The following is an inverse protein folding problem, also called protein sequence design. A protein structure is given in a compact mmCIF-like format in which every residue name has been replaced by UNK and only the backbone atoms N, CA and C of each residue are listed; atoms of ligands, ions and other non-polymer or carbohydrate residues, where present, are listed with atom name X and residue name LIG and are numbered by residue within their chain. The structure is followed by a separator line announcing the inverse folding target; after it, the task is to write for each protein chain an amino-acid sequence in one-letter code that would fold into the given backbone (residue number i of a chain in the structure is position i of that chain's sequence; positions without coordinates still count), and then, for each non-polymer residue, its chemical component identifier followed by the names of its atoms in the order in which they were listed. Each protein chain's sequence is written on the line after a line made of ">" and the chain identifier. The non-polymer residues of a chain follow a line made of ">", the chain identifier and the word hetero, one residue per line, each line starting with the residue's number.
data_IF_538713269952
#
_entry.id   IF_538713269952
#
_cell.length_a   1.000
_cell.length_b   1.000
_cell.length_c   1.000
_cell.angle_alpha   90.00
_cell.angle_beta   90.00
_cell.angle_gamma   90.00
#
_symmetry.space_group_name_H-M   'P 1'
#
loop_
_entity.id
_entity.type
_entity.pdbx_description
1 polymer ?
#
# COMPACT_ATOMS: atom_id res chain seq x y z
N UNK A 1 42.36 -28.59 -17.55
CA UNK A 1 42.39 -28.89 -16.45
C UNK A 1 41.75 -27.86 -14.55
N UNK A 2 41.83 -26.84 -15.24
CA UNK A 2 41.55 -25.73 -14.07
C UNK A 2 39.77 -25.91 -13.63
N UNK A 3 39.24 -26.33 -14.35
CA UNK A 3 37.86 -25.51 -13.97
C UNK A 3 37.20 -27.40 -12.74
N UNK A 4 37.52 -28.18 -13.25
CA UNK A 4 37.24 -29.18 -12.11
C UNK A 4 37.15 -28.85 -10.67
N UNK A 5 38.49 -28.34 -10.42
CA UNK A 5 38.96 -27.89 -9.58
C UNK A 5 38.15 -26.46 -8.27
N UNK A 6 37.58 -26.25 -9.14
CA UNK A 6 36.88 -24.42 -8.61
C UNK A 6 34.99 -25.03 -8.59
N UNK A 7 34.82 -26.51 -9.23
CA UNK A 7 33.53 -27.06 -9.01
C UNK A 7 33.55 -27.90 -7.34
N UNK A 8 34.48 -28.14 -7.41
CA UNK A 8 34.86 -29.06 -6.20
C UNK A 8 35.11 -28.37 -4.72
N UNK A 9 35.48 -27.10 -5.13
CA UNK A 9 35.82 -26.35 -3.92
C UNK A 9 34.54 -25.19 -4.06
N UNK A 10 33.81 -25.30 -5.01
CA UNK A 10 32.54 -24.36 -4.34
C UNK A 10 31.35 -25.48 -4.21
N UNK A 11 31.44 -26.61 -4.31
CA UNK A 11 30.48 -27.91 -3.23
C UNK A 11 30.84 -28.38 -1.86
N UNK A 12 32.52 -27.82 -1.60
CA UNK A 12 33.22 -28.04 -0.26
C UNK A 12 32.25 -26.29 0.65
N UNK A 13 32.74 -25.47 0.02
CA UNK A 13 32.89 -24.27 0.73
C UNK A 13 31.21 -24.01 1.06
N UNK A 14 30.55 -24.23 0.40
CA UNK A 14 29.27 -24.28 0.44
C UNK A 14 28.19 -25.96 1.56
N UNK A 15 28.96 -26.72 1.54
CA UNK A 15 28.79 -27.04 2.71
C UNK A 15 29.25 -26.74 4.05
N UNK A 16 30.26 -25.96 4.32
CA UNK A 16 30.86 -25.61 5.57
C UNK A 16 29.99 -23.92 6.15
N UNK A 17 29.08 -23.90 5.16
CA UNK A 17 28.45 -22.30 5.88
C UNK A 17 28.03 -22.89 7.04
N UNK A 18 27.72 -22.16 8.16
CA UNK A 18 26.93 -22.96 9.19
C UNK A 18 25.78 -22.15 9.16
N UNK A 19 25.20 -21.59 7.75
CA UNK A 19 23.36 -21.72 7.26
C UNK A 19 22.98 -22.58 7.07
N UNK A 20 24.30 -23.95 6.22
CA UNK A 20 23.69 -24.73 5.65
C UNK A 20 23.01 -26.16 6.20
N UNK A 21 24.06 -25.83 7.60
CA UNK A 21 24.52 -27.61 8.77
C UNK A 21 22.93 -28.29 8.37
N UNK A 22 21.76 -27.50 8.65
CA UNK A 22 20.33 -27.94 9.29
C UNK A 22 19.46 -27.98 8.42
N UNK A 23 20.10 -27.93 6.97
CA UNK A 23 18.97 -27.25 5.86
C UNK A 23 19.38 -28.84 4.47
N UNK A 24 19.99 -30.05 4.71
CA UNK A 24 20.35 -30.82 3.58
C UNK A 24 19.07 -31.78 3.45
N UNK A 25 18.22 -32.00 4.46
CA UNK A 25 17.11 -32.98 4.40
C UNK A 25 16.06 -32.42 3.74
N UNK A 26 15.78 -30.99 3.36
CA UNK A 26 14.48 -30.87 2.23
C UNK A 26 15.11 -30.62 1.33
N UNK A 27 16.21 -30.67 0.28
CA UNK A 27 17.42 -30.67 -1.06
C UNK A 27 17.78 -32.38 -1.28
N UNK A 28 17.56 -33.14 0.41
CA UNK A 28 18.05 -34.51 -0.41
C UNK A 28 16.91 -35.22 -1.05
N UNK A 29 15.80 -35.30 -0.96
CA UNK A 29 14.76 -35.39 -1.58
C UNK A 29 13.51 -35.00 -2.70
N UNK A 30 13.54 -35.54 -3.81
CA UNK A 30 12.63 -35.28 -5.03
C UNK A 30 10.98 -34.67 -3.42
N UNK A 31 10.68 -35.40 -2.73
CA UNK A 31 9.26 -35.31 -2.20
C UNK A 31 9.09 -34.21 -1.30
N UNK A 32 9.91 -34.29 -0.32
CA UNK A 32 10.44 -32.70 0.62
C UNK A 32 10.87 -31.62 -0.57
N UNK A 33 11.22 -31.77 -1.54
CA UNK A 33 11.47 -30.76 -1.86
C UNK A 33 9.80 -30.10 -2.79
N UNK A 34 9.33 -31.02 -3.48
CA UNK A 34 8.30 -30.66 -4.23
C UNK A 34 6.70 -30.44 -3.99
N UNK A 35 6.65 -31.31 -2.16
CA UNK A 35 5.66 -31.93 -1.67
C UNK A 35 5.32 -31.45 -0.68
N UNK A 36 3.99 -31.41 -0.20
CA UNK A 36 3.68 -30.92 1.06
C UNK A 36 3.52 -29.68 1.73
N UNK A 37 3.74 -28.58 0.78
CA UNK A 37 3.75 -27.01 0.99
C UNK A 37 2.27 -26.12 0.92
N UNK A 38 1.73 -25.46 1.66
CA UNK A 38 1.03 -24.95 1.38
C UNK A 38 0.56 -23.46 1.60
N UNK A 39 0.93 -23.23 -0.36
CA UNK A 39 1.52 -21.96 -0.63
C UNK A 39 -0.13 -21.63 -0.55
N UNK A 40 -1.18 -21.50 -0.49
CA UNK A 40 -2.29 -20.87 -0.21
C UNK A 40 -2.60 -19.95 1.09
N UNK A 41 -1.14 -20.12 1.78
CA UNK A 41 -0.91 -19.39 2.97
C UNK A 41 0.46 -18.68 2.92
N UNK A 42 0.88 -17.52 3.18
CA UNK A 42 1.91 -16.50 3.26
C UNK A 42 3.13 -16.88 4.41
N UNK A 43 2.06 -18.15 5.37
CA UNK A 43 3.22 -18.49 6.22
C UNK A 43 3.85 -19.30 5.48
N UNK A 44 3.33 -20.06 4.37
CA UNK A 44 3.27 -21.62 4.32
C UNK A 44 4.71 -21.45 2.86
N UNK A 45 4.45 -20.06 1.80
CA UNK A 45 5.18 -19.41 1.51
C UNK A 45 6.32 -19.15 1.74
N UNK A 46 6.29 -17.91 3.12
CA UNK A 46 7.92 -18.18 3.91
C UNK A 46 8.64 -19.21 4.24
N UNK A 47 7.98 -20.25 4.98
CA UNK A 47 8.22 -21.43 5.06
C UNK A 47 9.32 -22.04 4.18
N UNK A 48 8.29 -22.45 3.28
CA UNK A 48 9.26 -22.84 1.79
C UNK A 48 10.66 -22.30 1.55
N UNK A 49 10.33 -21.02 1.54
CA UNK A 49 11.02 -20.11 0.97
C UNK A 49 12.55 -20.61 1.91
N UNK A 50 11.75 -20.29 3.07
CA UNK A 50 13.44 -20.43 4.00
C UNK A 50 13.94 -22.06 3.83
N UNK A 51 13.12 -22.86 4.22
CA UNK A 51 13.55 -24.34 4.26
C UNK A 51 14.08 -24.52 2.62
N UNK A 52 13.92 -24.13 1.69
CA UNK A 52 14.47 -24.99 0.49
C UNK A 52 15.48 -24.11 -0.19
N UNK A 53 16.12 -22.80 1.16
CA UNK A 53 16.92 -21.66 0.78
C UNK A 53 17.13 -21.60 -0.76
N UNK A 54 16.03 -20.80 -1.13
CA UNK A 54 15.73 -20.36 -2.45
C UNK A 54 16.25 -18.82 -2.76
N UNK A 55 16.34 -18.38 -1.08
CA UNK A 55 16.80 -17.11 -1.21
C UNK A 55 18.18 -17.05 -1.53
N UNK A 56 18.74 -17.54 -0.81
CA UNK A 56 20.29 -17.91 -0.28
C UNK A 56 20.87 -18.36 -1.66
N UNK A 57 19.83 -19.16 -2.43
CA UNK A 57 20.66 -19.29 -3.87
C UNK A 57 20.51 -18.66 -4.69
N UNK A 58 19.26 -17.39 -4.79
CA UNK A 58 19.53 -16.70 -5.66
C UNK A 58 20.89 -15.22 -5.10
N UNK A 59 20.66 -15.14 -4.31
CA UNK A 59 21.57 -13.97 -3.73
C UNK A 59 23.38 -14.60 -4.03
N UNK A 60 23.44 -15.87 -3.60
CA UNK A 60 24.93 -16.38 -4.34
C UNK A 60 25.16 -16.88 -5.66
N UNK A 61 24.03 -16.72 -6.42
CA UNK A 61 24.12 -16.77 -8.34
C UNK A 61 24.41 -14.99 -8.44
N UNK A 62 23.62 -14.33 -8.18
CA UNK A 62 24.05 -13.01 -8.49
C UNK A 62 25.52 -12.11 -8.04
N UNK A 63 25.38 -12.75 -6.47
CA UNK A 63 26.76 -12.59 -6.20
C UNK A 63 28.09 -12.89 -6.60
N UNK A 64 27.75 -14.10 -7.52
CA UNK A 64 28.51 -15.06 -7.85
C UNK A 64 29.36 -14.31 -9.31
N UNK A 65 28.91 -13.47 -10.05
CA UNK A 65 29.16 -12.62 -11.21
C UNK A 65 28.49 -11.43 -11.30
N UNK A 66 29.02 -10.28 -11.21
CA UNK A 66 28.43 -9.10 -11.69
C UNK A 66 27.21 -9.05 -13.20
N UNK A 67 28.13 -10.10 -13.84
CA UNK A 67 27.30 -9.88 -14.88
C UNK A 67 25.99 -11.26 -14.93
N UNK A 68 25.64 -11.44 -13.87
CA UNK A 68 24.45 -12.19 -13.38
C UNK A 68 23.66 -11.26 -12.81
N UNK A 69 23.91 -10.32 -12.31
CA UNK A 69 22.21 -9.56 -12.24
C UNK A 69 21.85 -8.93 -13.22
N UNK A 70 22.34 -8.89 -14.47
CA UNK A 70 21.28 -8.60 -15.88
C UNK A 70 21.09 -9.60 -16.13
N UNK A 71 19.87 -9.80 -16.59
CA UNK A 71 19.28 -10.74 -17.21
C UNK A 71 19.58 -11.88 -16.38
N UNK A 72 19.33 -11.88 -15.11
CA UNK A 72 19.23 -12.88 -14.21
C UNK A 72 18.70 -14.22 -14.34
N UNK A 73 17.33 -14.12 -14.72
CA UNK A 73 16.65 -15.02 -15.01
C UNK A 73 16.87 -15.83 -15.97
N UNK A 74 17.34 -15.59 -17.34
CA UNK A 74 17.64 -16.19 -18.65
C UNK A 74 19.18 -16.40 -18.05
N UNK A 75 20.07 -15.92 -17.09
CA UNK A 75 20.81 -16.26 -16.95
C UNK A 75 21.21 -17.70 -16.05
N UNK A 76 20.11 -18.34 -15.00
CA UNK A 76 20.03 -19.00 -14.26
C UNK A 76 19.09 -20.21 -14.99
N UNK A 77 17.94 -19.43 -15.99
CA UNK A 77 17.78 -20.86 -16.74
C UNK A 77 19.09 -21.55 -17.40
N UNK A 78 19.97 -20.75 -18.59
CA UNK A 78 20.91 -20.85 -19.22
C UNK A 78 22.06 -21.87 -18.45
N UNK A 79 22.47 -21.26 -17.31
CA UNK A 79 22.98 -22.08 -16.34
C UNK A 79 22.37 -23.57 -16.07
N UNK A 80 21.11 -23.55 -15.20
CA UNK A 80 20.76 -25.09 -15.17
C UNK A 80 20.49 -26.12 -16.04
N UNK A 81 20.07 -25.19 -17.25
CA UNK A 81 20.11 -26.30 -18.58
C UNK A 81 21.95 -26.70 -19.29
N UNK A 82 22.71 -25.94 -18.79
CA UNK A 82 23.81 -26.10 -20.09
C UNK A 82 23.82 -25.68 -20.86
N UNK A 83 23.21 -24.27 -20.83
CA UNK A 83 23.34 -23.70 -22.55
C UNK A 83 21.80 -23.77 -22.67
N UNK A 84 21.42 -22.96 -23.31
CA UNK A 84 19.82 -23.37 -23.93
C UNK A 84 20.05 -23.18 -25.33
N UNK A 85 19.78 -24.27 -26.44
CA UNK A 85 19.66 -24.26 -27.76
C UNK A 85 18.68 -23.88 -28.63
N UNK A 86 17.64 -23.14 -27.81
CA UNK A 86 16.33 -22.27 -27.97
C UNK A 86 15.79 -20.74 -27.59
N UNK A 87 14.96 -20.36 -27.81
CA UNK A 87 14.46 -19.78 -27.26
C UNK A 87 13.97 -19.77 -25.60
N UNK A 88 14.82 -19.14 -24.49
CA UNK A 88 14.67 -19.35 -23.15
C UNK A 88 13.05 -18.35 -22.78
N UNK A 89 12.42 -19.35 -21.95
CA UNK A 89 11.15 -19.03 -21.89
C UNK A 89 11.21 -17.96 -20.44
N UNK A 90 12.47 -17.80 -19.85
CA UNK A 90 12.75 -16.35 -19.01
C UNK A 90 12.76 -15.38 -19.40
N UNK A 91 12.69 -15.43 -21.10
CA UNK A 91 13.10 -13.96 -21.89
C UNK A 91 11.49 -13.31 -21.53
N UNK A 92 10.63 -13.53 -21.41
CA UNK A 92 9.18 -13.00 -21.25
C UNK A 92 8.83 -12.42 -19.96
N UNK A 93 9.74 -12.74 -18.96
CA UNK A 93 9.82 -12.67 -17.34
C UNK A 93 9.38 -11.00 -17.09
N UNK A 94 10.23 -10.20 -18.00
CA UNK A 94 10.47 -8.56 -17.97
C UNK A 94 9.31 -7.88 -18.29
N UNK A 95 8.21 -8.43 -18.87
CA UNK A 95 7.29 -7.67 -19.80
C UNK A 95 6.16 -7.90 -19.33
N UNK A 96 5.13 -7.32 -18.51
CA UNK A 96 3.66 -7.36 -18.78
C UNK A 96 2.83 -8.10 -20.26
N UNK A 97 3.28 -7.60 -21.24
CA UNK A 97 2.64 -8.06 -22.43
C UNK A 97 3.25 -9.89 -22.85
N UNK A 98 3.78 -10.19 -22.11
CA UNK A 98 4.42 -11.34 -22.68
C UNK A 98 4.47 -12.38 -21.48
N UNK A 99 4.51 -13.60 -22.27
CA UNK A 99 4.29 -14.95 -21.76
C UNK A 99 5.45 -15.22 -20.66
N UNK A 100 5.96 -15.50 -19.32
CA UNK A 100 6.89 -16.19 -17.97
C UNK A 100 6.56 -17.23 -17.91
N UNK A 101 7.69 -18.01 -18.64
CA UNK A 101 7.65 -19.64 -18.59
C UNK A 101 9.29 -19.94 -18.43
N UNK A 102 9.68 -19.59 -17.46
CA UNK A 102 10.97 -20.33 -17.55
C UNK A 102 10.86 -21.95 -17.09
N UNK A 103 11.77 -22.25 -17.72
CA UNK A 103 11.97 -23.62 -17.74
C UNK A 103 11.43 -24.39 -18.34
N UNK A 104 10.24 -23.97 -19.47
CA UNK A 104 9.29 -24.21 -20.11
C UNK A 104 8.32 -24.97 -19.72
N UNK A 105 8.09 -24.63 -18.57
CA UNK A 105 7.27 -24.73 -17.63
C UNK A 105 6.78 -25.89 -16.89
N UNK A 106 8.01 -26.63 -16.86
CA UNK A 106 8.55 -28.01 -15.86
C UNK A 106 7.48 -28.11 -14.90
N UNK A 107 7.28 -29.92 -13.99
CA UNK A 107 6.80 -29.49 -13.03
C UNK A 107 8.12 -29.75 -12.26
N UNK A 108 7.63 -29.54 -10.71
CA UNK A 108 8.72 -29.32 -9.88
C UNK A 108 9.60 -31.08 -9.99
N UNK A 109 8.54 -31.85 -10.04
CA UNK A 109 9.16 -32.92 -10.16
C UNK A 109 10.02 -33.62 -11.28
N UNK A 110 9.65 -33.19 -12.72
CA UNK A 110 10.69 -33.02 -13.78
C UNK A 110 11.44 -32.25 -13.79
N UNK A 111 11.73 -31.05 -13.26
CA UNK A 111 12.98 -30.26 -12.97
C UNK A 111 13.68 -30.80 -12.04
N UNK A 112 13.30 -31.55 -10.92
CA UNK A 112 14.31 -32.34 -10.12
C UNK A 112 14.98 -33.32 -10.61
N UNK A 113 14.25 -34.30 -11.52
CA UNK A 113 14.62 -35.50 -12.05
C UNK A 113 15.76 -35.28 -13.47
N UNK A 114 15.67 -34.02 -13.74
CA UNK A 114 16.13 -33.62 -14.99
C UNK A 114 17.45 -32.92 -14.51
N UNK A 115 17.84 -31.83 -13.91
CA UNK A 115 18.54 -30.97 -13.32
C UNK A 115 18.80 -31.15 -11.98
N UNK A 116 18.11 -31.82 -10.98
CA UNK A 116 18.27 -31.37 -9.62
C UNK A 116 19.73 -32.22 -8.92
N UNK A 117 20.83 -32.63 -10.19
CA UNK A 117 22.19 -33.07 -9.73
C UNK A 117 23.08 -32.35 -8.81
N UNK A 118 22.46 -30.52 -9.19
CA UNK A 118 23.09 -29.47 -8.65
C UNK A 118 22.77 -29.13 -7.78
N UNK A 119 23.18 -28.12 -6.55
CA UNK A 119 22.35 -27.26 -5.71
C UNK A 119 21.97 -26.39 -6.71
N UNK A 120 22.48 -25.52 -7.43
CA UNK A 120 21.36 -24.79 -8.14
C UNK A 120 19.82 -25.50 -8.78
N UNK A 121 20.56 -26.33 -8.96
CA UNK A 121 19.09 -26.84 -10.67
C UNK A 121 18.20 -27.66 -9.29
N UNK A 122 18.66 -27.96 -8.11
CA UNK A 122 17.18 -28.39 -6.87
C UNK A 122 16.10 -27.19 -7.03
N UNK A 123 17.29 -25.95 -6.23
CA UNK A 123 17.06 -25.12 -5.83
C UNK A 123 16.23 -23.68 -6.64
N UNK A 124 16.64 -23.76 -7.60
CA UNK A 124 16.07 -22.77 -9.19
C UNK A 124 14.54 -23.08 -9.48
N UNK A 125 13.78 -23.93 -8.88
CA UNK A 125 12.34 -24.02 -9.47
C UNK A 125 11.36 -23.24 -8.65
N UNK A 126 11.79 -22.92 -7.32
CA UNK A 126 11.03 -22.18 -6.62
C UNK A 126 11.68 -20.75 -6.74
N UNK A 127 12.95 -20.62 -7.24
CA UNK A 127 13.33 -19.62 -7.44
C UNK A 127 12.40 -18.90 -9.05
N UNK A 128 12.15 -19.55 -9.75
CA UNK A 128 11.63 -19.65 -10.58
C UNK A 128 9.91 -19.64 -10.94
N UNK A 129 9.43 -19.97 -10.11
CA UNK A 129 7.81 -20.08 -9.75
C UNK A 129 7.70 -18.82 -8.75
N UNK A 130 8.69 -18.27 -8.19
CA UNK A 130 8.51 -16.98 -7.81
C UNK A 130 8.67 -15.81 -8.35
N UNK A 131 9.18 -16.04 -9.98
CA UNK A 131 9.30 -14.91 -10.85
C UNK A 131 8.03 -15.10 -11.45
N UNK A 132 7.34 -16.29 -11.76
CA UNK A 132 5.86 -16.59 -12.15
C UNK A 132 5.30 -15.65 -11.50
N UNK A 133 4.65 -15.95 -10.30
CA UNK A 133 4.02 -15.56 -9.58
C UNK A 133 3.70 -14.20 -9.53
N UNK A 134 5.10 -13.14 -9.69
CA UNK A 134 5.11 -12.19 -9.76
C UNK A 134 5.21 -11.78 -10.71
N UNK A 135 5.49 -12.08 -11.95
CA UNK A 135 4.73 -11.98 -13.06
C UNK A 135 3.20 -12.07 -13.32
N UNK A 136 2.56 -13.01 -12.91
CA UNK A 136 0.82 -13.15 -12.56
C UNK A 136 0.83 -12.24 -12.07
N UNK A 137 1.16 -11.68 -10.29
CA UNK A 137 0.15 -10.60 -9.38
C UNK A 137 0.53 -9.61 -10.61
N UNK A 138 1.58 -8.68 -10.50
CA UNK A 138 1.33 -7.95 -11.40
C UNK A 138 0.92 -7.29 -12.84
N UNK A 139 0.81 -8.72 -13.90
CA UNK A 139 -0.11 -8.38 -14.83
C UNK A 139 -1.71 -8.52 -14.73
N UNK A 140 -2.23 -8.85 -13.37
CA UNK A 140 -3.49 -9.28 -12.84
C UNK A 140 -4.00 -7.53 -12.13
N UNK A 141 -2.41 -6.97 -11.03
CA UNK A 141 -2.43 -5.46 -10.85
C UNK A 141 -3.06 -4.98 -12.07
N UNK A 142 -2.13 -4.93 -13.26
CA UNK A 142 -2.27 -4.18 -14.38
C UNK A 142 -3.69 -4.23 -15.11
N UNK A 143 -4.24 -5.34 -14.94
CA UNK A 143 -5.71 -6.01 -15.49
C UNK A 143 -6.41 -4.97 -14.69
N UNK A 144 -5.98 -4.82 -13.45
CA UNK A 144 -7.61 -4.21 -13.03
C UNK A 144 -7.13 -2.50 -12.55
N UNK A 145 -6.21 -2.36 -12.74
CA UNK A 145 -5.84 -0.66 -12.85
C UNK A 145 -6.24 -0.09 -14.01
N UNK A 146 -5.95 -1.11 -15.12
CA UNK A 146 -6.60 -0.31 -16.78
C UNK A 146 -8.30 -0.54 -16.67
N UNK A 147 -8.55 -1.13 -16.06
CA UNK A 147 -10.35 -1.89 -15.71
C UNK A 147 -10.72 -0.04 -15.41
N UNK A 148 -11.84 0.53 -16.43
CA UNK A 148 -12.58 1.36 -16.14
C UNK A 148 -13.56 1.65 -14.85
N UNK A 149 -13.49 0.53 -14.49
CA UNK A 149 -14.67 0.00 -12.99
C UNK A 149 -13.90 0.39 -11.67
N UNK A 150 -12.91 0.91 -11.77
CA UNK A 150 -12.12 1.09 -10.71
C UNK A 150 -12.51 2.65 -10.24
N UNK A 151 -12.42 3.31 -11.43
CA UNK A 151 -12.68 5.06 -11.06
C UNK A 151 -14.41 4.36 -10.88
N UNK A 152 -14.96 4.15 -11.97
CA UNK A 152 -16.56 3.97 -11.81
C UNK A 152 -17.22 3.49 -10.50
N UNK A 153 -16.03 2.32 -9.69
CA UNK A 153 -16.15 1.95 -8.46
C UNK A 153 -16.42 2.90 -7.11
N UNK A 154 -15.32 4.10 -7.33
CA UNK A 154 -15.17 4.95 -6.57
C UNK A 154 -16.74 5.61 -6.21
N UNK A 155 -17.53 5.91 -7.38
CA UNK A 155 -18.74 6.46 -6.98
C UNK A 155 -18.44 8.07 -6.81
N UNK A 156 -17.29 8.42 -6.98
CA UNK A 156 -17.25 10.22 -7.21
C UNK A 156 -17.66 10.81 -7.80
N UNK A 157 -18.84 11.14 -9.01
CA UNK A 157 -20.13 12.15 -9.14
C UNK A 157 -21.09 11.98 -7.95
N UNK A 158 -21.31 10.67 -7.28
CA UNK A 158 -22.13 10.48 -6.48
C UNK A 158 -21.85 11.10 -4.95
N UNK A 159 -20.34 10.99 -4.68
CA UNK A 159 -20.07 11.80 -3.61
C UNK A 159 -19.98 12.94 -3.73
N UNK A 160 -20.32 13.88 -4.48
CA UNK A 160 -20.19 15.28 -4.63
C UNK A 160 -21.45 15.71 -4.63
N UNK A 161 -22.94 15.00 -5.28
CA UNK A 161 -23.85 15.32 -5.35
C UNK A 161 -24.23 14.93 -3.83
N UNK A 162 -23.23 13.92 -2.80
CA UNK A 162 -24.18 13.64 -1.69
C UNK A 162 -23.84 14.59 -0.67
N UNK A 163 -22.61 15.18 -0.69
CA UNK A 163 -22.13 15.91 0.21
C UNK A 163 -22.23 17.50 -0.32
N UNK A 164 -22.40 17.53 -1.28
CA UNK A 164 -22.34 19.13 -1.77
C UNK A 164 -20.88 19.83 -1.94
N UNK A 165 -20.17 19.18 -2.48
CA UNK A 165 -18.88 19.58 -2.69
C UNK A 165 -18.08 19.42 -3.93
N UNK A 166 -17.11 19.51 -4.35
CA UNK A 166 -16.32 19.45 -5.90
C UNK A 166 -15.61 18.22 -5.99
N UNK A 167 -15.03 18.23 -7.25
CA UNK A 167 -13.48 17.13 -7.24
C UNK A 167 -12.62 17.97 -8.01
N UNK A 168 -12.83 19.44 -7.83
CA UNK A 168 -11.99 20.08 -8.65
C UNK A 168 -10.47 20.61 -7.92
N UNK A 169 -10.70 19.87 -6.83
CA UNK A 169 -9.12 19.92 -6.32
C UNK A 169 -8.03 18.58 -6.26
N UNK A 170 -7.55 18.44 -7.06
CA UNK A 170 -6.98 16.66 -7.20
C UNK A 170 -5.38 17.10 -6.69
N UNK A 171 -4.75 18.25 -5.50
CA UNK A 171 -4.07 17.60 -5.25
C UNK A 171 -3.58 16.88 -4.87
N UNK A 172 -2.12 16.16 -4.69
CA UNK A 172 -1.70 15.09 -4.20
C UNK A 172 -2.39 13.73 -4.27
N UNK A 173 -3.31 13.27 -5.37
CA UNK A 173 -3.24 12.03 -5.85
C UNK A 173 -2.46 10.98 -5.48
N UNK A 174 -1.34 11.28 -6.92
CA UNK A 174 -0.46 10.25 -6.25
C UNK A 174 0.08 10.27 -4.95
N UNK A 175 -0.26 10.87 -3.94
CA UNK A 175 0.28 10.67 -2.19
C UNK A 175 -0.95 9.88 -2.00
N UNK A 176 -1.74 10.04 -2.51
CA UNK A 176 -3.23 9.15 -1.67
C UNK A 176 -3.28 7.72 -2.10
N UNK A 177 -2.87 7.71 -3.25
CA UNK A 177 -2.26 5.77 -3.78
C UNK A 177 -1.31 5.64 -2.96
N UNK A 178 -0.19 6.31 -2.89
CA UNK A 178 0.98 5.44 -1.59
C UNK A 178 0.32 5.50 -0.03
N UNK A 179 -0.52 6.45 0.02
CA UNK A 179 -1.26 6.13 1.47
C UNK A 179 -2.33 5.15 1.74
N UNK A 180 -2.66 4.92 0.76
CA UNK A 180 -3.85 4.00 0.52
C UNK A 180 -3.44 2.43 0.44
N UNK A 181 -2.46 3.01 0.25
CA UNK A 181 -1.49 1.03 -0.06
C UNK A 181 -0.79 1.03 1.36
N UNK A 182 -0.29 1.63 2.43
CA UNK A 182 -0.06 1.56 3.62
C UNK A 182 -0.81 1.27 4.94
N UNK A 183 -2.28 2.30 4.65
CA UNK A 183 -3.44 2.26 5.32
C UNK A 183 -4.19 0.37 5.54
N UNK A 184 -3.45 -0.78 5.01
CA UNK A 184 -3.63 -1.79 5.14
C UNK A 184 -4.39 -2.78 6.60
N UNK A 185 -5.17 -1.67 7.37
CA UNK A 185 -5.99 -1.98 8.11
C UNK A 185 -6.53 -0.34 9.32
N UNK A 186 -6.31 0.75 8.97
CA UNK A 186 -5.99 1.87 9.97
C UNK A 186 -7.53 2.57 10.28
N UNK A 187 -8.10 2.44 9.05
CA UNK A 187 -9.29 3.31 8.95
C UNK A 187 -10.70 2.39 8.79
N UNK A 188 -10.99 1.21 9.64
CA UNK A 188 -12.04 0.57 9.57
C UNK A 188 -11.66 -1.19 9.35
N UNK A 189 -11.30 -1.51 10.97
CA UNK A 189 -11.52 -2.72 11.04
C UNK A 189 -11.18 -3.79 10.01
N UNK A 190 -9.72 -4.59 10.39
CA UNK A 190 -9.78 -6.21 10.36
C UNK A 190 -10.12 -6.90 9.18
N UNK A 191 -9.41 -7.19 8.23
CA UNK A 191 -9.15 -8.65 6.88
C UNK A 191 -9.11 -9.21 8.36
N UNK A 192 -9.79 -10.22 8.61
CA UNK A 192 -9.27 -11.46 9.70
C UNK A 192 -8.92 -12.00 8.55
N UNK A 193 -7.31 -12.40 9.25
CA UNK A 193 -6.42 -13.66 8.86
C UNK A 193 -5.09 -12.44 8.04
N UNK A 194 -5.08 -11.34 8.03
CA UNK A 194 -3.78 -10.94 7.42
C UNK A 194 -2.67 -11.41 8.20
N UNK A 195 -1.88 -12.38 7.91
CA UNK A 195 -0.79 -12.99 8.32
C UNK A 195 0.25 -12.04 8.06
N UNK A 196 2.05 -12.64 8.31
CA UNK A 196 2.78 -11.95 8.22
C UNK A 196 3.33 -11.79 6.95
N UNK A 197 3.03 -12.78 5.59
CA UNK A 197 2.81 -12.13 4.09
C UNK A 197 2.10 -11.56 3.55
N UNK A 198 0.45 -11.39 4.04
CA UNK A 198 -0.20 -10.16 3.72
C UNK A 198 0.65 -8.95 3.74
N UNK A 199 1.40 -8.35 5.02
CA UNK A 199 1.90 -7.30 5.23
C UNK A 199 3.02 -7.32 4.52
N UNK A 200 3.57 -8.08 3.65
CA UNK A 200 4.83 -8.47 2.57
C UNK A 200 4.39 -8.29 1.28
N UNK A 201 3.09 -8.80 0.37
CA UNK A 201 2.68 -8.16 -0.82
C UNK A 201 2.31 -6.63 -0.31
N UNK A 202 1.42 -6.03 0.30
CA UNK A 202 0.96 -4.59 1.22
C UNK A 202 2.36 -4.13 0.82
N UNK A 203 3.71 -4.21 1.59
CA UNK A 203 4.49 -3.60 1.67
C UNK A 203 5.36 -3.49 0.08
N UNK A 204 5.80 -4.18 -0.37
CA UNK A 204 6.13 -4.33 -2.15
C UNK A 204 5.04 -3.34 -3.05
N UNK A 205 3.73 -3.71 -2.53
CA UNK A 205 2.66 -2.63 -3.76
C UNK A 205 2.88 -1.02 -2.93
N UNK A 206 3.07 -0.41 -1.51
CA UNK A 206 3.17 0.51 -0.73
C UNK A 206 4.61 1.18 -1.40
N UNK A 207 5.66 0.27 -1.35
CA UNK A 207 6.75 0.51 -1.88
C UNK A 207 6.78 1.35 -3.46
N UNK A 208 6.15 0.34 -4.65
CA UNK A 208 6.00 1.04 -5.92
C UNK A 208 4.63 1.83 -5.89
N UNK A 209 4.27 1.97 -4.80
CA UNK A 209 3.26 3.13 -4.84
C UNK A 209 3.48 4.55 -4.47
N UNK A 210 4.48 3.99 -3.53
CA UNK A 210 5.75 5.51 -2.82
C UNK A 210 6.41 5.85 -4.10
N UNK A 211 7.04 5.08 -5.13
CA UNK A 211 7.91 5.54 -5.93
C UNK A 211 7.14 6.18 -6.91
N UNK A 212 6.05 6.22 -6.87
CA UNK A 212 5.37 6.92 -7.90
C UNK A 212 5.04 8.14 -7.78
N UNK A 213 5.08 8.46 -6.17
CA UNK A 213 4.54 9.67 -5.58
C UNK A 213 5.98 10.37 -5.73
N UNK A 214 6.95 9.93 -6.07
CA UNK A 214 8.34 10.94 -6.01
C UNK A 214 8.67 10.55 -7.43
N UNK A 215 8.14 10.50 -8.26
CA UNK A 215 8.71 10.57 -10.10
C UNK A 215 7.72 11.84 -10.43
N UNK A 216 6.86 12.49 -10.19
CA UNK A 216 5.99 13.67 -10.29
C UNK A 216 6.69 15.01 -9.86
N UNK A 217 7.06 15.69 -11.01
CA UNK A 217 7.12 17.12 -11.22
C UNK A 217 6.36 17.71 -11.55
N UNK A 218 5.53 18.65 -11.11
CA UNK A 218 4.40 19.39 -10.90
C UNK A 218 3.15 18.78 -10.78
N UNK A 219 2.01 19.67 -9.89
CA UNK A 219 1.13 19.12 -9.75
C UNK A 219 0.24 18.64 -10.81
N UNK A 220 -0.52 17.60 -11.00
CA UNK A 220 -1.31 16.74 -11.76
C UNK A 220 -2.36 18.28 -12.17
N UNK A 221 -2.18 19.31 -13.37
CA UNK A 221 -3.15 20.33 -13.05
C UNK A 221 -4.22 19.82 -13.96
N UNK A 222 -4.79 18.83 -13.58
CA UNK A 222 -6.45 18.12 -14.33
C UNK A 222 -7.10 18.64 -13.24
N UNK A 223 -8.50 19.61 -13.83
CA UNK A 223 -9.23 20.09 -13.43
C UNK A 223 -10.34 19.36 -12.63
N UNK A 224 -10.04 18.00 -12.02
CA UNK A 224 -10.86 16.87 -11.36
C UNK A 224 -9.92 15.44 -11.10
N UNK A 225 -10.79 15.24 -9.56
CA UNK A 225 -9.70 14.19 -9.02
C UNK A 225 -10.01 12.99 -9.93
N UNK A 226 -11.07 12.28 -10.25
CA UNK A 226 -11.47 11.46 -11.17
C UNK A 226 -10.19 11.47 -12.39
N UNK A 227 -9.87 12.79 -12.66
CA UNK A 227 -8.72 12.58 -13.92
C UNK A 227 -7.55 12.19 -13.58
N UNK A 228 -7.29 13.22 -12.39
CA UNK A 228 -6.22 12.49 -11.80
C UNK A 228 -6.05 11.48 -11.44
N UNK A 229 -6.86 10.53 -10.88
CA UNK A 229 -6.85 9.10 -10.39
C UNK A 229 -6.95 8.39 -11.00
N UNK A 230 -7.39 8.77 -12.84
CA UNK A 230 -7.31 7.66 -14.12
C UNK A 230 -5.92 7.90 -14.50
N UNK A 231 -5.09 8.92 -14.39
CA UNK A 231 -3.76 9.31 -14.95
C UNK A 231 -2.94 8.38 -14.00
N UNK A 232 -2.86 8.64 -12.30
CA UNK A 232 -2.33 7.96 -12.01
C UNK A 232 -2.41 6.37 -11.84
N UNK A 233 -3.54 5.58 -12.05
CA UNK A 233 -3.44 4.63 -12.32
C UNK A 233 -2.69 3.89 -13.53
N UNK A 234 -2.87 4.86 -14.67
CA UNK A 234 -1.84 4.78 -15.88
C UNK A 234 -0.46 4.89 -15.32
N UNK A 235 -0.34 5.74 -14.36
CA UNK A 235 1.66 5.75 -14.52
C UNK A 235 2.13 4.39 -13.25
N UNK A 236 0.90 4.21 -12.28
CA UNK A 236 1.21 2.91 -11.73
C UNK A 236 1.29 1.26 -12.73
N UNK A 237 0.55 1.18 -14.03
CA UNK A 237 1.01 0.27 -14.55
C UNK A 237 2.56 0.08 -14.93
N UNK A 238 3.22 1.68 -15.40
CA UNK A 238 4.40 1.79 -15.93
C UNK A 238 5.41 1.47 -14.64
N UNK A 239 5.15 1.89 -13.54
CA UNK A 239 6.13 1.56 -12.66
C UNK A 239 5.88 -0.06 -12.06
N UNK A 240 4.55 -0.62 -11.97
CA UNK A 240 4.80 -2.36 -12.70
C UNK A 240 5.50 -2.73 -13.45
N UNK A 241 6.12 -2.47 -14.76
CA UNK A 241 6.05 -2.57 -15.58
C UNK A 241 7.79 -2.28 -14.98
N UNK A 242 8.74 -1.12 -14.58
CA UNK A 242 9.95 -1.06 -14.31
C UNK A 242 10.46 -1.80 -13.30
N UNK A 243 9.64 -1.78 -12.16
CA UNK A 243 9.80 -2.78 -10.96
C UNK A 243 9.81 -4.47 -11.61
N UNK A 244 8.94 -5.15 -12.68
CA UNK A 244 9.29 -5.88 -13.17
C UNK A 244 10.08 -6.28 -13.96
N UNK A 245 11.25 -5.06 -14.87
CA UNK A 245 12.08 -4.90 -15.15
C UNK A 245 13.56 -5.16 -14.79
N UNK A 246 13.18 -4.21 -13.71
CA UNK A 246 14.43 -4.63 -12.63
C UNK A 246 14.31 -5.48 -12.01
N UNK A 247 13.20 -6.18 -11.25
CA UNK A 247 13.43 -7.13 -10.44
C UNK A 247 14.28 -8.63 -11.24
N UNK A 248 13.69 -8.90 -12.41
CA UNK A 248 14.40 -9.49 -13.48
C UNK A 248 15.82 -9.21 -13.86
N UNK A 249 16.71 -8.17 -13.53
CA UNK A 249 17.59 -7.72 -14.05
C UNK A 249 18.13 -7.10 -15.24
N UNK A 250 16.84 -6.35 -15.71
CA UNK A 250 16.67 -4.97 -16.69
C UNK A 250 17.15 -3.67 -16.09
N UNK A 251 17.55 -3.61 -14.49
CA UNK A 251 18.07 -2.56 -14.46
C UNK A 251 19.03 -2.11 -14.58
N UNK A 252 19.61 -0.74 -14.74
CA UNK A 252 20.65 -0.15 -16.01
C UNK A 252 21.63 0.97 -14.78
N UNK A 253 20.97 0.88 -13.51
CA UNK A 253 21.92 1.31 -12.14
C UNK A 253 22.05 0.59 -10.79
N UNK A 254 22.67 1.13 -9.53
CA UNK A 254 22.43 0.47 -8.58
C UNK A 254 21.08 1.09 -8.17
N UNK A 255 21.29 2.23 -8.58
CA UNK A 255 19.88 3.41 -8.19
C UNK A 255 18.49 2.86 -8.28
N UNK A 256 18.21 2.41 -10.28
CA UNK A 256 17.08 1.55 -10.19
C UNK A 256 16.65 0.18 -9.03
N UNK A 257 18.21 -0.48 -9.09
CA UNK A 257 18.08 -1.36 -7.70
C UNK A 257 17.77 -1.16 -6.97
N UNK A 258 18.55 -0.11 -5.92
CA UNK A 258 18.06 0.84 -5.02
C UNK A 258 16.49 0.82 -4.76
N UNK A 259 15.68 0.70 -5.99
CA UNK A 259 13.75 1.50 -5.59
C UNK A 259 13.19 0.34 -5.84
N UNK A 260 13.81 -1.10 -5.96
CA UNK A 260 13.40 -2.33 -5.53
C UNK A 260 12.44 -2.13 -3.72
N UNK A 261 11.26 -2.85 -3.86
CA UNK A 261 10.84 -2.28 -2.95
C UNK A 261 11.38 -3.72 -1.73
N UNK A 262 11.69 -3.65 -0.42
CA UNK A 262 12.20 -4.88 0.47
C UNK A 262 10.96 -5.68 1.12
N UNK A 263 10.12 -6.27 1.19
CA UNK A 263 8.95 -7.19 1.55
C UNK A 263 9.50 -7.59 3.25
N UNK A 264 10.69 -7.93 3.69
CA UNK A 264 11.35 -7.91 4.78
C UNK A 264 12.56 -7.19 5.28
N UNK A 265 12.98 -6.43 6.45
CA UNK A 265 14.38 -6.40 6.50
C UNK A 265 14.80 -7.61 6.88
N UNK A 266 15.66 -7.86 5.88
CA UNK A 266 17.01 -8.93 6.19
C UNK A 266 18.68 -8.80 5.74
N UNK A 267 19.33 -9.51 5.91
CA UNK A 267 21.07 -9.60 6.06
C UNK A 267 20.92 -10.02 4.42
N UNK A 268 20.08 -10.62 3.14
CA UNK A 268 20.77 -10.35 2.26
C UNK A 268 21.42 -9.10 1.59
N UNK A 269 22.49 -9.40 0.70
CA UNK A 269 23.17 -7.92 0.35
C UNK A 269 22.23 -7.31 -1.60
N UNK A 270 22.05 -8.14 -2.18
CA UNK A 270 21.42 -8.06 -3.27
C UNK A 270 20.02 -7.49 -3.27
N UNK A 271 19.80 -6.31 -4.03
CA UNK A 271 18.64 -5.45 -3.78
C UNK A 271 17.49 -6.92 -4.62
N UNK A 272 17.55 -7.72 -5.68
CA UNK A 272 17.07 -8.23 -6.22
C UNK A 272 16.60 -10.35 -5.64
N UNK A 273 17.67 -10.39 -4.31
CA UNK A 273 16.96 -11.36 -3.66
C UNK A 273 16.46 -10.73 -2.21
N UNK A 274 16.38 -9.36 -1.69
CA UNK A 274 15.58 -8.32 -0.92
C UNK A 274 14.45 -8.75 -1.58
N UNK A 275 14.49 -8.35 -2.76
CA UNK A 275 13.36 -7.99 -3.61
C UNK A 275 11.89 -9.61 -3.22
N UNK A 276 12.60 -10.68 -3.75
CA UNK A 276 12.14 -11.78 -3.41
C UNK A 276 11.91 -12.18 -2.62
N UNK A 277 12.46 -11.54 -1.08
CA UNK A 277 12.24 -12.36 0.12
C UNK A 277 10.80 -12.78 1.16
N UNK A 278 11.11 -13.82 1.75
CA UNK A 278 10.37 -14.21 2.22
C UNK A 278 8.66 -14.67 1.20
N UNK A 279 9.23 -15.36 0.33
CA UNK A 279 8.12 -16.39 -0.41
C UNK A 279 7.14 -15.72 -1.61
N UNK A 280 7.13 -14.25 -0.90
CA UNK A 280 5.21 -13.85 -0.77
C UNK A 280 4.58 -14.44 -2.83
N UNK A 281 5.88 -14.00 -3.38
CA UNK A 281 5.24 -14.68 -4.73
C UNK A 281 4.69 -15.78 -5.31
N UNK A 282 5.20 -16.79 -3.97
CA UNK A 282 5.03 -18.11 -4.43
C UNK A 282 3.24 -18.47 -3.84
N UNK A 283 2.38 -17.30 -2.98
CA UNK A 283 1.31 -17.86 -2.37
C UNK A 283 0.15 -17.91 -3.63
N UNK A 284 -0.51 -19.37 -3.56
CA UNK A 284 -1.33 -20.01 -3.84
C UNK A 284 -2.76 -19.27 -3.96
N UNK A 285 -2.75 -18.15 -4.94
CA UNK A 285 -4.14 -17.42 -5.25
C UNK A 285 -3.68 -15.64 -5.58
N UNK A 286 -2.87 -16.09 -6.98
CA UNK A 286 -3.00 -14.98 -7.65
C UNK A 286 -4.21 -13.67 -7.95
N UNK A 287 -4.96 -14.16 -8.14
CA UNK A 287 -6.48 -13.35 -8.55
C UNK A 287 -6.97 -12.77 -6.74
N UNK A 288 -7.00 -13.57 -5.98
CA UNK A 288 -7.54 -13.45 -4.43
C UNK A 288 -7.07 -12.32 -4.42
N UNK A 289 -5.54 -12.73 -3.64
CA UNK A 289 -5.06 -11.93 -2.98
C UNK A 289 -4.80 -10.48 -3.32
N UNK A 290 -4.55 -10.58 -4.77
CA UNK A 290 -4.22 -9.08 -5.43
C UNK A 290 -5.86 -8.31 -5.45
N UNK A 291 -6.76 -8.95 -5.64
CA UNK A 291 -8.19 -8.37 -5.31
C UNK A 291 -8.64 -8.17 -4.18
N UNK A 292 -8.36 -8.65 -3.17
CA UNK A 292 -8.34 -8.13 -1.58
C UNK A 292 -7.29 -6.92 -1.85
N UNK A 293 -6.41 -6.93 -1.98
CA UNK A 293 -4.86 -5.66 -2.00
C UNK A 293 -5.84 -4.50 -2.32
N UNK A 294 -6.51 -4.58 -3.86
CA UNK A 294 -6.45 -3.61 -5.31
C UNK A 294 -8.46 -2.70 -3.90
N UNK A 295 -9.25 -4.11 -3.58
CA UNK A 295 -10.20 -3.61 -2.60
C UNK A 295 -10.05 -2.82 -1.74
N UNK A 296 -8.83 -3.32 -0.90
CA UNK A 296 -8.29 -2.38 0.25
C UNK A 296 -7.72 -0.71 -0.66
N UNK A 297 -6.77 -1.08 -1.04
CA UNK A 297 -6.58 0.28 -2.08
C UNK A 297 -7.92 1.11 -2.27
N UNK A 298 -8.49 0.75 -3.41
CA UNK A 298 -9.70 1.24 -3.90
C UNK A 298 -10.65 1.73 -2.53
N UNK A 299 -11.13 1.07 -1.34
CA UNK A 299 -11.78 1.69 -0.01
C UNK A 299 -11.01 2.89 0.53
N UNK A 300 -9.68 2.44 0.28
CA UNK A 300 -8.71 3.95 1.36
C UNK A 300 -9.00 5.05 0.26
N UNK A 301 -9.16 4.97 -0.88
CA UNK A 301 -9.19 6.00 -1.73
C UNK A 301 -10.16 6.56 -1.76
N UNK A 302 -11.45 5.61 -1.72
CA UNK A 302 -12.73 6.11 -1.79
C UNK A 302 -13.04 6.76 -0.67
N UNK A 303 -12.93 6.56 0.97
CA UNK A 303 -12.58 7.48 2.03
C UNK A 303 -11.81 8.42 1.88
N UNK A 304 -10.93 8.82 1.08
CA UNK A 304 -9.81 10.28 1.37
C UNK A 304 -10.59 10.98 0.14
N UNK A 305 -11.58 10.68 -0.81
CA UNK A 305 -11.93 10.90 -1.96
C UNK A 305 -13.14 11.87 -1.53
N UNK A 306 -13.97 11.06 0.11
CA UNK A 306 -15.43 11.42 0.48
C UNK A 306 -14.75 12.68 1.00
N UNK A 307 -13.73 12.83 2.13
CA UNK A 307 -12.98 13.63 2.72
C UNK A 307 -12.60 14.94 1.99
N UNK A 308 -12.28 14.64 1.16
CA UNK A 308 -11.77 16.17 -0.01
C UNK A 308 -13.24 17.04 -0.65
N UNK A 309 -14.23 16.09 -1.17
CA UNK A 309 -15.10 16.36 -1.60
C UNK A 309 -16.06 17.04 -0.25
N UNK A 310 -15.92 16.83 1.02
CA UNK A 310 -16.10 17.23 2.25
C UNK A 310 -15.78 18.43 2.22
N UNK A 311 -14.57 18.39 2.06
CA UNK A 311 -13.46 19.57 2.86
C UNK A 311 -13.90 20.80 1.25
N UNK A 312 -13.80 20.40 -0.37
CA UNK A 312 -14.41 21.33 -0.63
C UNK A 312 -15.87 21.75 -0.41
N UNK A 313 -16.42 21.03 -0.32
CA UNK A 313 -17.87 21.78 0.15
C UNK A 313 -18.15 22.33 1.51
N UNK A 314 -17.07 22.50 2.36
CA UNK A 314 -16.58 23.55 3.47
C UNK A 314 -16.78 22.78 5.04
N UNK A 315 -17.25 21.49 5.04
CA UNK A 315 -17.03 20.56 6.42
C UNK A 315 -15.57 20.96 7.07
N UNK A 316 -15.83 21.09 8.39
CA UNK A 316 -15.44 21.10 9.67
C UNK A 316 -15.51 19.94 10.48
N UNK A 317 -14.37 19.55 10.97
CA UNK A 317 -14.52 18.84 12.52
C UNK A 317 -13.99 19.89 13.28
N UNK A 318 -15.09 19.75 14.07
CA UNK A 318 -15.58 20.83 15.55
C UNK A 318 -14.90 20.44 16.60
N UNK A 319 -14.20 20.82 17.93
CA UNK A 319 -13.88 20.59 18.79
C UNK A 319 -14.61 22.04 19.42
N UNK A 320 -15.74 21.41 20.14
CA UNK A 320 -16.58 22.44 21.02
C UNK A 320 -15.98 22.58 22.14
N UNK A 321 -15.93 24.09 22.46
CA UNK A 321 -15.62 24.78 23.72
C UNK A 321 -16.69 25.67 24.21
N UNK A 322 -18.02 25.82 23.47
CA UNK A 322 -18.70 26.05 24.33
C UNK A 322 -19.18 25.73 26.35
N UNK A 323 -19.39 27.02 26.60
CA UNK A 323 -19.40 26.40 28.15
C UNK A 323 -20.81 25.51 28.45
N UNK A 324 -21.90 24.82 27.60
CA UNK A 324 -22.83 24.34 27.95
C UNK A 324 -22.03 23.02 27.40
N UNK A 325 -20.70 22.45 27.33
CA UNK A 325 -20.60 21.40 27.04
C UNK A 325 -19.45 20.98 27.42
N UNK A 326 -19.26 20.38 28.43
CA UNK A 326 -18.03 20.30 29.15
C UNK A 326 -17.69 18.81 30.06
N UNK A 327 -18.64 18.09 29.79
CA UNK A 327 -18.64 16.59 30.06
C UNK A 327 -18.73 15.78 28.92
N UNK A 328 -18.68 14.65 28.99
CA UNK A 328 -19.17 13.43 28.29
C UNK A 328 -21.01 13.38 27.90
N UNK A 329 -21.28 13.75 28.95
CA UNK A 329 -23.07 13.78 28.69
C UNK A 329 -23.62 14.81 28.09
N UNK A 330 -23.41 16.28 28.11
CA UNK A 330 -23.24 17.39 27.61
C UNK A 330 -22.90 17.69 26.37
N UNK A 331 -22.09 16.26 25.75
CA UNK A 331 -21.87 16.28 24.15
C UNK A 331 -22.99 15.88 23.33
N UNK A 332 -23.75 14.40 24.74
CA UNK A 332 -24.36 13.82 24.05
C UNK A 332 -24.28 12.38 23.40
N UNK A 333 -25.63 11.80 22.35
CA UNK A 333 -25.40 10.85 21.62
C UNK A 333 -25.87 10.55 20.39
N UNK A 334 -25.91 12.19 19.47
CA UNK A 334 -26.24 12.33 18.27
C UNK A 334 -25.29 11.54 17.70
N UNK A 335 -25.33 10.82 16.38
CA UNK A 335 -24.73 9.94 15.70
C UNK A 335 -23.22 10.52 15.00
N UNK A 336 -22.94 11.66 15.22
CA UNK A 336 -21.86 12.42 15.02
C UNK A 336 -21.17 12.28 15.53
N UNK A 337 -21.12 12.93 17.04
CA UNK A 337 -20.66 13.19 18.16
C UNK A 337 -20.03 12.29 18.61
N UNK A 338 -18.67 12.69 19.00
CA UNK A 338 -17.12 11.45 20.13
C UNK A 338 -17.01 12.41 20.85
N UNK A 339 -16.88 12.22 22.33
CA UNK A 339 -15.80 12.50 23.10
C UNK A 339 -14.62 12.38 24.04
N UNK A 340 -13.60 12.99 22.71
CA UNK A 340 -12.37 12.11 22.70
C UNK A 340 -11.13 13.10 23.23
N UNK A 341 -10.05 12.94 23.57
CA UNK A 341 -9.49 13.57 23.78
C UNK A 341 -8.32 13.96 22.99
N UNK A 342 -8.05 15.75 23.18
CA UNK A 342 -7.20 16.60 21.86
C UNK A 342 -5.44 16.60 21.77
N UNK A 343 -5.58 16.71 23.23
CA UNK A 343 -3.83 16.46 24.06
C UNK A 343 -3.97 15.60 25.38
N UNK A 344 -2.78 15.17 25.60
CA UNK A 344 -2.97 14.42 27.06
C UNK A 344 -3.87 15.41 28.33
N UNK A 345 -5.21 15.21 28.71
CA UNK A 345 -5.93 15.81 29.46
C UNK A 345 -7.18 16.57 29.37
N UNK A 346 -6.80 16.94 28.12
CA UNK A 346 -7.95 17.94 27.16
C UNK A 346 -9.01 17.38 26.51
N UNK A 347 -10.22 16.85 26.74
CA UNK A 347 -11.25 16.22 26.29
C UNK A 347 -12.37 17.08 25.55
N UNK A 348 -12.95 16.80 24.65
CA UNK A 348 -13.95 18.21 24.07
C UNK A 348 -14.89 17.33 23.08
N UNK A 349 -16.07 17.83 22.66
CA UNK A 349 -17.15 16.63 22.11
C UNK A 349 -16.58 17.09 20.28
N UNK A 350 -16.72 16.12 19.73
CA UNK A 350 -16.03 16.23 18.57
C UNK A 350 -17.28 15.82 17.52
N UNK A 351 -17.57 16.92 16.50
CA UNK A 351 -18.75 16.45 15.30
C UNK A 351 -17.87 17.56 14.02
N UNK A 352 -18.79 17.17 13.08
CA UNK A 352 -18.82 17.57 12.15
C UNK A 352 -19.79 19.15 11.85
N UNK A 353 -19.62 20.13 11.47
CA UNK A 353 -20.48 21.30 10.97
C UNK A 353 -19.55 21.96 9.97
N UNK A 354 -20.47 22.71 8.67
CA UNK A 354 -20.14 23.55 7.83
C UNK A 354 -20.88 24.75 7.76
N UNK A 355 -19.93 25.91 7.67
CA UNK A 355 -20.83 27.38 7.35
C UNK A 355 -21.72 26.92 6.45
N UNK A 356 -22.76 27.81 7.44
CA UNK A 356 -24.39 27.67 6.55
C UNK A 356 -24.12 28.29 4.86
N UNK A 357 -24.22 27.45 4.12
CA UNK A 357 -24.40 28.60 2.72
C UNK A 357 -25.41 29.34 2.47
N UNK A 358 -27.01 29.47 2.95
CA UNK A 358 -27.14 30.20 3.11
C UNK A 358 -27.85 30.49 4.36
N UNK A 359 -27.03 31.66 4.95
CA UNK A 359 -26.50 32.31 5.96
C UNK A 359 -27.72 33.47 6.41
N UNK A 360 -28.54 32.79 7.58
CA UNK A 360 -29.61 34.27 8.17
C UNK A 360 -29.10 35.12 9.08
N UNK A 361 -27.60 34.74 9.13
CA UNK A 361 -26.26 35.80 10.00
C UNK A 361 -25.07 35.09 9.51
N UNK A 362 -24.39 36.35 9.70
CA UNK A 362 -22.59 36.13 9.67
C UNK A 362 -22.09 34.90 10.35
N UNK A 363 -21.53 33.80 9.84
CA UNK A 363 -20.86 32.59 10.50
C UNK A 363 -21.87 32.01 10.98
N UNK A 364 -22.98 31.90 10.35
CA UNK A 364 -24.04 30.62 11.43
C UNK A 364 -22.96 29.11 10.54
N UNK A 365 -22.94 29.01 11.97
CA UNK A 365 -22.25 27.27 11.78
C UNK A 365 -23.78 26.22 11.87
N UNK A 366 -24.03 25.31 10.43
CA UNK A 366 -24.78 24.44 10.79
C UNK A 366 -24.12 22.66 10.97
N UNK A 367 -24.71 21.83 12.10
CA UNK A 367 -24.28 20.74 12.73
C UNK A 367 -24.79 19.65 11.30
N UNK A 368 -23.75 18.98 10.82
CA UNK A 368 -23.97 17.88 10.01
C UNK A 368 -25.01 16.98 10.33
N UNK A 369 -26.38 17.05 9.17
CA UNK A 369 -27.56 16.21 9.59
C UNK A 369 -27.27 15.00 10.27
N UNK A 370 -28.10 13.76 10.51
CA UNK A 370 -27.66 12.22 10.44
C UNK A 370 -27.56 11.47 9.03
N UNK A 371 -28.30 12.42 7.69
CA UNK A 371 -27.81 12.52 6.38
C UNK A 371 -26.69 12.11 5.69
N UNK A 372 -25.73 13.08 6.44
CA UNK A 372 -24.64 13.48 6.22
C UNK A 372 -23.71 12.39 6.46
N UNK A 373 -24.07 11.69 8.15
CA UNK A 373 -23.37 10.69 8.50
C UNK A 373 -24.05 9.58 7.93
N UNK A 374 -25.28 9.01 7.21
CA UNK A 374 -25.35 7.77 6.79
C UNK A 374 -24.24 8.04 5.57
N UNK A 375 -24.27 8.80 4.78
CA UNK A 375 -23.39 8.74 4.09
C UNK A 375 -22.18 8.66 3.78
N UNK A 376 -21.22 9.50 4.44
CA UNK A 376 -20.14 8.70 5.12
C UNK A 376 -19.68 7.60 5.36
N UNK A 377 -20.60 6.67 6.23
CA UNK A 377 -20.82 5.50 6.64
C UNK A 377 -20.51 4.76 4.78
N UNK A 378 -21.25 5.07 4.30
CA UNK A 378 -22.21 4.18 2.68
C UNK A 378 -20.43 4.77 2.14
N UNK A 379 -19.58 5.34 2.30
CA UNK A 379 -18.10 5.65 1.91
C UNK A 379 -16.81 5.05 2.89
N UNK A 380 -17.25 3.93 3.83
CA UNK A 380 -16.20 3.91 4.70
C UNK A 380 -15.53 4.65 5.64
N UNK A 381 -16.25 5.68 5.76
CA UNK A 381 -16.05 7.29 6.74
C UNK A 381 -16.93 6.38 8.33
N UNK A 382 -17.49 5.15 8.45
CA UNK A 382 -18.52 5.28 9.52
C UNK A 382 -18.14 5.27 10.71
N UNK A 383 -16.88 4.76 11.03
CA UNK A 383 -16.19 4.83 12.24
C UNK A 383 -15.68 5.62 12.70
N UNK A 384 -15.95 6.59 13.42
CA UNK A 384 -15.74 8.02 13.90
C UNK A 384 -14.59 8.66 14.51
N UNK A 385 -14.76 7.39 15.32
CA UNK A 385 -13.34 7.95 16.06
C UNK A 385 -12.05 7.53 15.66
N UNK A 386 -11.95 6.74 14.97
CA UNK A 386 -10.36 6.85 13.93
C UNK A 386 -10.06 7.83 12.96
N UNK A 387 -11.19 8.17 12.86
CA UNK A 387 -11.47 9.07 11.35
C UNK A 387 -10.93 10.68 11.89
N UNK A 388 -11.85 11.07 13.34
CA UNK A 388 -11.59 12.02 13.45
C UNK A 388 -10.57 12.72 14.15
N UNK A 389 -9.93 11.35 15.08
CA UNK A 389 -8.50 11.19 15.65
C UNK A 389 -7.03 11.62 14.30
N UNK A 390 -7.63 10.90 12.82
CA UNK A 390 -6.43 11.49 12.30
C UNK A 390 -6.78 12.71 11.19
N UNK A 391 -8.04 13.45 11.50
CA UNK A 391 -8.45 14.60 11.31
C UNK A 391 -7.36 15.58 12.39
N UNK A 392 -7.57 14.87 13.94
CA UNK A 392 -7.12 15.51 14.84
C UNK A 392 -5.47 16.01 14.57
N UNK A 393 -5.15 14.18 14.47
CA UNK A 393 -3.18 14.52 14.33
C UNK A 393 -2.92 15.55 13.11
N UNK A 394 -3.39 15.52 12.22
CA UNK A 394 -3.15 16.26 11.05
C UNK A 394 -3.25 17.77 11.34
N UNK A 395 -4.00 18.26 12.20
CA UNK A 395 -4.49 19.91 12.84
C UNK A 395 -3.45 19.32 13.75
N UNK A 396 -2.86 19.12 14.24
CA UNK A 396 -2.15 19.28 15.24
C UNK A 396 -0.59 18.98 15.07
N UNK A 397 -0.07 18.04 14.04
CA UNK A 397 0.78 17.96 13.43
C UNK A 397 1.71 18.06 12.04
N UNK A 398 0.33 18.52 11.08
CA UNK A 398 -0.36 18.89 9.74
C UNK A 398 1.42 19.77 8.94
N UNK A 399 1.81 20.25 9.20
CA UNK A 399 2.68 21.55 9.13
C UNK A 399 1.43 22.59 8.37
N UNK A 400 1.91 23.40 8.02
CA UNK A 400 1.46 24.39 7.27
C UNK A 400 0.68 24.82 5.76
N UNK A 401 1.23 23.72 5.28
CA UNK A 401 0.65 23.07 3.95
C UNK A 401 -0.40 21.83 3.80
N UNK A 402 -0.16 21.54 5.43
CA UNK A 402 -1.67 19.99 4.95
C UNK A 402 -0.99 19.12 4.52
N UNK A 403 -0.03 18.95 3.68
CA UNK A 403 0.47 17.76 2.62
C UNK A 403 0.57 16.65 3.63
N UNK A 404 0.13 15.43 2.91
CA UNK A 404 0.79 14.36 3.22
C UNK A 404 1.37 13.81 3.61
N UNK A 405 1.86 13.33 4.61
CA UNK A 405 3.28 12.89 5.00
C UNK A 405 3.49 11.53 4.75
N UNK A 406 4.11 11.40 3.85
CA UNK A 406 4.70 9.96 3.25
C UNK A 406 6.50 9.84 3.72
N UNK A 407 7.10 10.52 4.87
CA UNK A 407 7.98 9.98 5.02
C UNK A 407 8.10 8.86 5.88
N UNK A 408 7.28 8.70 6.58
CA UNK A 408 7.27 8.00 7.84
C UNK A 408 5.78 6.47 7.82
N UNK A 409 5.89 5.86 6.76
CA UNK A 409 4.58 5.17 6.25
C UNK A 409 4.81 4.06 7.18
N UNK A 410 4.20 3.91 8.11
CA UNK A 410 4.10 2.56 8.87
C UNK A 410 3.10 1.90 8.60
N UNK A 411 3.14 0.61 7.90
CA UNK A 411 2.05 -0.61 7.50
C UNK A 411 0.85 -0.40 8.70
N UNK A 412 -0.30 -0.32 8.55
CA UNK A 412 -1.38 -0.24 9.30
C UNK A 412 -2.03 1.59 10.20
N UNK A 413 -1.08 2.10 10.14
CA UNK A 413 -1.38 3.28 10.20
C UNK A 413 -2.01 4.53 9.61
N UNK A 414 -2.76 5.47 9.62
CA UNK A 414 -2.87 6.43 8.74
C UNK A 414 -2.13 8.25 8.97
N UNK A 415 -1.42 7.94 7.39
CA UNK A 415 -0.31 8.71 7.76
C UNK A 415 -0.78 10.12 7.91
N UNK A 416 -0.49 11.28 8.74
CA UNK A 416 -0.77 12.28 8.85
C UNK A 416 -1.24 13.29 7.96
N UNK A 417 -2.37 13.94 7.57
CA UNK A 417 -3.01 14.70 7.15
C UNK A 417 -3.32 13.96 5.53
N UNK A 418 -3.79 12.88 5.74
CA UNK A 418 -4.12 11.52 4.89
C UNK A 418 -5.94 11.68 5.14
N UNK A 419 -6.26 12.58 6.21
CA UNK A 419 -7.69 13.54 5.97
C UNK A 419 -7.50 14.42 6.68
N UNK A 420 -7.72 15.47 5.72
CA UNK A 420 -7.30 16.59 5.88
C UNK A 420 -8.33 18.25 5.97
N UNK A 421 -10.03 17.57 6.05
CA UNK A 421 -10.81 18.40 6.43
C UNK A 421 -10.26 19.43 8.08
N UNK A 422 -10.07 20.96 7.74
CA UNK A 422 -9.64 21.60 8.90
C UNK A 422 -10.56 21.06 10.45
N UNK A 423 -9.79 20.86 11.13
CA UNK A 423 -10.41 20.54 12.37
C UNK A 423 -10.25 22.29 13.27
N UNK A 424 -11.32 22.57 14.14
CA UNK A 424 -11.50 23.98 14.17
C UNK A 424 -12.26 24.28 16.10
N UNK A 425 -12.06 24.76 16.83
CA UNK A 425 -12.52 25.22 17.95
C UNK A 425 -13.62 25.83 17.64
N UNK A 426 -15.02 25.41 18.31
CA UNK A 426 -15.65 26.80 18.16
C UNK A 426 -16.10 27.08 19.65
N UNK A 427 -16.22 28.38 20.01
CA UNK A 427 -16.74 29.26 20.90
C UNK A 427 -17.36 30.00 20.85
N UNK A 428 -17.89 30.88 21.79
CA UNK A 428 -19.10 31.97 21.84
C UNK A 428 -18.06 33.24 21.62
N UNK A 429 -18.45 34.10 20.40
CA UNK A 429 -17.79 34.79 19.91
C UNK A 429 -18.87 35.97 20.99
N UNK A 430 -17.63 36.51 21.60
CA UNK A 430 -17.70 38.11 22.53
C UNK A 430 -17.69 39.25 22.32
N UNK A 431 -16.99 39.24 20.58
CA UNK A 431 -16.57 40.64 20.24
C UNK A 431 -17.67 40.78 19.42
N UNK A 432 -18.52 39.99 18.75
CA UNK A 432 -19.52 40.69 18.10
C UNK A 432 -20.54 41.07 19.48
N UNK A 433 -20.83 42.11 19.55
CA UNK A 433 -21.73 42.48 20.60
C UNK A 433 -22.94 42.22 20.26
N UNK A 434 -24.15 41.76 21.10
CA UNK A 434 -25.63 41.33 21.07
C UNK A 434 -25.71 42.82 21.14
N UNK A 435 -26.32 43.34 19.93
CA UNK A 435 -26.85 45.05 19.91
C UNK A 435 -28.12 44.92 20.77
N UNK A 436 -29.03 45.63 20.38
CA UNK A 436 -29.83 46.00 21.81
C UNK A 436 -30.27 45.03 22.47
N UNK A 437 -30.27 45.02 23.98
CA UNK A 437 -30.90 44.05 24.94
C UNK A 437 -32.12 44.04 24.95
N UNK A 438 -32.85 43.73 23.83
CA UNK A 438 -33.97 43.66 23.99
C UNK A 438 -34.24 42.31 22.65
N UNK A 439 -33.10 41.52 22.10
CA UNK A 439 -32.99 40.78 21.06
C UNK A 439 -31.90 39.72 21.19
N UNK A 440 -32.16 39.48 22.77
CA UNK A 440 -31.44 38.92 23.83
C UNK A 440 -31.10 37.32 23.42
N UNK A 441 -32.77 36.71 22.85
CA UNK A 441 -32.87 35.60 22.71
C UNK A 441 -32.10 35.06 21.58
N UNK A 442 -30.96 35.62 20.92
CA UNK A 442 -30.40 35.19 19.42
C UNK A 442 -28.87 34.83 19.81
N UNK A 443 -28.23 35.93 19.97
CA UNK A 443 -27.17 35.78 20.78
C UNK A 443 -25.70 34.82 20.85
N UNK A 444 -26.13 33.39 20.14
CA UNK A 444 -25.32 32.48 19.75
C UNK A 444 -24.10 33.04 18.62
N UNK A 445 -23.42 33.91 18.46
CA UNK A 445 -22.15 34.13 17.83
C UNK A 445 -21.48 32.92 17.98
N UNK A 446 -20.72 32.52 16.75
CA UNK A 446 -19.84 31.45 17.20
C UNK A 446 -18.35 31.95 16.46
N UNK A 447 -17.36 31.79 17.05
CA UNK A 447 -16.05 32.24 16.17
C UNK A 447 -15.41 31.08 16.09
N UNK A 448 -14.25 30.61 15.24
CA UNK A 448 -14.07 29.70 14.77
C UNK A 448 -12.27 30.03 14.50
N UNK A 449 -11.47 28.95 15.71
CA UNK A 449 -10.19 28.53 16.22
C UNK A 449 -9.37 27.93 15.04
N UNK A 450 -8.40 27.92 14.56
CA UNK A 450 -7.80 26.76 14.15
C UNK A 450 -7.44 25.80 15.48
N UNK A 451 -7.38 24.19 15.57
CA UNK A 451 -6.69 23.49 17.04
C UNK A 451 -5.15 23.62 17.20
N UNK A 452 -4.37 23.87 15.75
CA UNK A 452 -3.22 23.71 15.83
C UNK A 452 -2.24 24.63 17.40
#
# INVERSE_FOLDING_TARGET
>A
MKSTSALLALAASTSASPLVSKRDDVLDSKETLCKGWDLRTPEGADDLWEKTAAGVSLELFIKSHWEHENSWVKNMEDQVQGGTSGKSGAAGCSALGNDCNPMGGLSCDDQFDQFGTTPLGKNSYWIFQAVKGMHEKFRELNRQFTQETLINGLRIPQMVEDFDGSEDNPSQVRGWIAAAATIGNAVGGLVPGAGSGISAGFGILAGIFSALSLTGGDEVDQGTISAALANTFEAATTSLEDTLRIATGGGTSEEEYNSLPAPKWDTYETKIAKFFNGGWFLVDDDEEAVRVTIESITNNIQKKVANDVMNAAGYHLIADKRDNVRTREDCGFAPGRQWLELKDGEEYCFYIMKNNPNPNRENEWVEAGTDIYEKMASYGLGDREPFYRAIIDCGLHGGDNKEIDLSNLAWGEVPTCYFNIPAVFIEKDNEVGCGSPFDNAKCDYLKSTPIS
#
